data_IF_822653395736
#
_entry.id   IF_822653395736
#
_cell.length_a   1.000
_cell.length_b   1.000
_cell.length_c   1.000
_cell.angle_alpha   90.00
_cell.angle_beta   90.00
_cell.angle_gamma   90.00
#
_symmetry.space_group_name_H-M   'P 1'
#
loop_
_entity.id
_entity.type
_entity.pdbx_description
1 polymer ?
#
# COMPACT_ATOMS: atom_id res chain seq x y z
N UNK A 1 16.05 -0.08 -2.96
CA UNK A 1 15.79 0.27 -1.44
C UNK A 1 14.70 1.62 -0.85
N UNK A 2 15.60 2.80 -1.30
CA UNK A 2 14.98 4.37 -0.56
C UNK A 2 13.25 3.87 -0.89
N UNK A 3 12.84 3.92 -2.09
CA UNK A 3 11.48 3.77 -2.78
C UNK A 3 10.24 3.01 -2.06
N UNK A 4 10.98 1.77 -1.33
CA UNK A 4 10.33 0.29 -0.46
C UNK A 4 10.02 0.99 0.69
N UNK A 5 11.17 1.48 1.43
CA UNK A 5 11.36 1.89 2.77
C UNK A 5 10.51 2.93 3.28
N UNK A 6 10.54 3.81 1.98
CA UNK A 6 9.62 5.18 1.91
C UNK A 6 8.08 4.92 1.73
N UNK A 7 7.84 3.90 1.03
CA UNK A 7 5.93 3.22 1.19
C UNK A 7 5.87 2.56 2.24
N UNK A 8 6.39 1.98 2.76
CA UNK A 8 6.40 0.58 4.17
C UNK A 8 5.92 2.30 5.37
N UNK A 9 6.60 3.33 5.21
CA UNK A 9 7.06 4.05 6.27
C UNK A 9 5.16 4.66 6.24
N UNK A 10 5.22 5.16 5.18
CA UNK A 10 4.12 5.97 4.69
C UNK A 10 2.73 5.38 5.07
N UNK A 11 2.68 3.80 4.64
CA UNK A 11 1.46 3.00 5.33
C UNK A 11 1.81 2.70 6.47
N UNK A 12 2.76 2.56 7.48
CA UNK A 12 2.90 2.29 8.98
C UNK A 12 2.16 3.79 9.12
N UNK A 13 2.57 5.31 9.06
CA UNK A 13 2.21 6.45 9.38
C UNK A 13 0.72 6.34 9.41
N UNK A 14 0.20 6.01 7.89
CA UNK A 14 -1.55 6.06 7.83
C UNK A 14 -1.97 5.18 8.21
N UNK A 15 -1.50 4.20 9.56
CA UNK A 15 -2.70 3.38 10.27
C UNK A 15 -2.00 3.82 11.75
N UNK A 16 -1.08 4.50 11.76
CA UNK A 16 -0.76 5.17 13.28
C UNK A 16 -1.75 6.59 13.06
N UNK A 17 -1.73 6.62 12.29
CA UNK A 17 -2.74 7.76 12.41
C UNK A 17 -3.89 7.91 12.29
N UNK A 18 -4.45 6.65 11.08
CA UNK A 18 -6.18 6.50 11.52
C UNK A 18 -6.52 5.84 13.02
N UNK A 19 -5.67 5.12 14.28
CA UNK A 19 -5.42 4.68 15.23
C UNK A 19 -5.55 5.30 16.12
N UNK A 20 -4.36 7.01 16.16
CA UNK A 20 -4.85 8.12 16.67
C UNK A 20 -6.00 9.05 17.10
N UNK A 21 -6.35 8.91 15.60
CA UNK A 21 -7.54 9.83 15.36
C UNK A 21 -8.83 9.12 15.67
N UNK A 22 -8.57 7.70 15.61
CA UNK A 22 -10.02 6.99 16.12
C UNK A 22 -10.13 6.87 17.79
N UNK A 23 -8.98 7.09 17.99
CA UNK A 23 -8.67 7.36 19.74
C UNK A 23 -9.09 8.81 20.11
N UNK A 24 -8.67 9.67 19.22
CA UNK A 24 -8.69 11.35 19.51
C UNK A 24 -10.35 11.09 19.43
N UNK A 25 -11.33 10.20 18.84
CA UNK A 25 -12.60 10.66 18.03
C UNK A 25 -13.14 9.84 19.41
N UNK A 26 -12.91 8.51 20.13
CA UNK A 26 -13.52 7.81 21.30
C UNK A 26 -13.45 8.93 22.35
N UNK A 27 -12.35 9.60 22.27
CA UNK A 27 -12.19 10.50 24.07
C UNK A 27 -13.10 11.40 23.36
N UNK A 28 -13.21 12.12 22.42
CA UNK A 28 -13.44 13.70 22.20
C UNK A 28 -15.30 13.22 21.94
N UNK A 29 -16.09 12.73 21.25
CA UNK A 29 -16.83 12.24 21.25
C UNK A 29 -17.93 11.83 22.74
N UNK A 30 -17.15 11.07 23.26
CA UNK A 30 -17.55 10.72 25.09
C UNK A 30 -17.96 12.10 25.81
N UNK A 31 -16.54 13.26 25.84
CA UNK A 31 -16.66 13.89 26.54
C UNK A 31 -17.50 15.70 26.28
N UNK A 32 -17.40 16.03 25.29
CA UNK A 32 -17.33 17.50 24.68
C UNK A 32 -18.32 17.53 23.75
N UNK A 33 -18.16 16.83 22.47
CA UNK A 33 -19.07 16.85 21.30
C UNK A 33 -20.66 16.28 21.59
N UNK A 34 -20.65 15.22 22.18
CA UNK A 34 -22.22 14.43 22.50
C UNK A 34 -23.31 15.28 23.25
N UNK A 35 -22.01 16.41 24.08
CA UNK A 35 -22.78 17.16 25.64
C UNK A 35 -23.33 18.31 24.85
N UNK A 36 -22.58 19.06 24.21
CA UNK A 36 -22.36 20.30 23.78
C UNK A 36 -22.64 20.73 22.21
N UNK A 37 -23.23 19.49 21.22
CA UNK A 37 -23.46 20.34 19.78
C UNK A 37 -25.08 19.73 19.75
N UNK A 38 -25.32 20.15 17.75
CA UNK A 38 -26.86 19.85 17.84
C UNK A 38 -26.17 18.60 17.48
N UNK A 39 -27.35 18.09 17.15
CA UNK A 39 -27.57 16.54 16.14
C UNK A 39 -27.09 16.71 14.89
N UNK A 40 -27.28 17.52 14.41
CA UNK A 40 -26.91 17.48 12.33
C UNK A 40 -25.40 17.51 13.05
N UNK A 41 -24.88 18.39 14.09
CA UNK A 41 -23.25 18.48 13.58
C UNK A 41 -22.91 17.79 14.31
N UNK A 42 -22.98 16.24 15.29
CA UNK A 42 -22.73 15.11 15.42
C UNK A 42 -22.90 14.85 14.21
N UNK A 43 -23.79 14.54 13.45
CA UNK A 43 -24.34 13.57 12.14
C UNK A 43 -23.11 13.97 11.25
N UNK A 44 -22.86 14.95 10.85
CA UNK A 44 -21.41 15.71 10.05
C UNK A 44 -19.92 15.19 10.47
N UNK A 45 -19.51 15.65 11.68
CA UNK A 45 -18.65 15.00 12.08
C UNK A 45 -18.13 13.78 12.18
N UNK A 46 -19.28 13.05 12.56
CA UNK A 46 -19.26 11.38 12.73
C UNK A 46 -19.24 10.89 11.16
N UNK A 47 -20.03 11.36 10.43
CA UNK A 47 -19.62 11.11 8.80
C UNK A 47 -18.60 11.73 8.04
N UNK A 48 -18.21 12.65 7.76
CA UNK A 48 -16.44 13.04 7.73
C UNK A 48 -15.43 12.00 8.07
N UNK A 49 -15.76 12.08 9.33
CA UNK A 49 -14.19 10.90 10.00
C UNK A 49 -14.65 9.72 9.35
N UNK A 50 -16.04 8.81 9.23
CA UNK A 50 -15.95 8.25 8.95
C UNK A 50 -15.46 7.85 6.92
N UNK A 51 -15.96 8.59 6.50
CA UNK A 51 -15.22 8.82 5.39
C UNK A 51 -13.66 9.13 5.05
N UNK A 52 -13.15 9.99 6.17
CA UNK A 52 -11.62 10.07 5.88
C UNK A 52 -10.85 8.78 6.81
N UNK A 53 -11.33 7.86 7.62
CA UNK A 53 -11.17 7.23 7.82
C UNK A 53 -10.93 5.77 6.37
N UNK A 54 -12.13 5.96 6.09
CA UNK A 54 -11.98 4.76 4.87
C UNK A 54 -11.16 5.17 3.85
N UNK A 55 -11.31 6.26 3.96
CA UNK A 55 -9.95 7.22 2.42
C UNK A 55 -8.45 6.28 3.22
N UNK A 56 -8.02 6.46 4.39
CA UNK A 56 -6.73 6.13 5.19
C UNK A 56 -6.44 4.56 4.69
N UNK A 57 -7.67 3.85 5.09
CA UNK A 57 -7.39 2.57 4.92
C UNK A 57 -7.53 2.07 3.30
N UNK A 58 -8.25 2.47 2.86
CA UNK A 58 -7.96 2.43 1.04
C UNK A 58 -6.56 2.90 0.57
N UNK A 59 -6.07 3.32 1.14
CA UNK A 59 -4.44 4.36 0.80
C UNK A 59 -3.32 3.27 1.47
N UNK A 60 -3.54 3.55 2.73
CA UNK A 60 -3.01 2.43 3.39
C UNK A 60 -2.83 0.97 2.58
N UNK A 61 -3.94 0.00 2.95
CA UNK A 61 -3.84 -0.97 1.80
C UNK A 61 -3.22 -0.61 0.65
N UNK A 62 -3.73 0.30 -0.17
CA UNK A 62 -2.98 0.39 -1.65
C UNK A 62 -1.47 0.41 -1.61
N UNK A 63 -0.51 1.42 -0.80
CA UNK A 63 0.67 1.63 -0.28
C UNK A 63 1.36 -0.15 0.04
N UNK A 64 0.61 -0.93 1.21
CA UNK A 64 1.38 -2.07 1.24
C UNK A 64 1.56 -2.73 0.34
N UNK A 65 -0.14 -2.97 -0.48
CA UNK A 65 0.03 -4.11 -1.83
C UNK A 65 0.97 -3.07 -3.04
N UNK A 66 1.58 -2.52 -2.70
CA UNK A 66 2.38 -1.85 -4.22
C UNK A 66 3.77 -2.46 -3.76
N UNK A 67 3.77 -2.23 -2.31
CA UNK A 67 5.38 -2.65 -1.51
C UNK A 67 5.54 -4.26 -1.32
N UNK A 68 4.57 -5.17 -1.21
CA UNK A 68 4.38 -6.44 -1.40
C UNK A 68 4.64 -7.24 -3.15
N UNK A 69 3.94 -6.62 -3.90
CA UNK A 69 3.86 -6.65 -5.35
C UNK A 69 5.72 -6.14 -5.64
N UNK A 70 6.28 -5.30 -5.27
CA UNK A 70 7.41 -4.66 -5.94
C UNK A 70 7.77 -5.61 -4.87
N UNK A 71 8.12 -6.49 -3.85
CA UNK A 71 9.24 -7.65 -3.39
C UNK A 71 8.91 -8.69 -4.39
N UNK A 72 7.74 -8.79 -4.47
CA UNK A 72 7.20 -9.88 -5.35
C UNK A 72 8.17 -9.93 -7.04
N UNK A 73 7.96 -8.85 -7.57
CA UNK A 73 9.12 -9.10 -8.97
C UNK A 73 10.25 -8.94 -8.55
N UNK A 74 10.72 -8.35 -7.67
CA UNK A 74 12.29 -8.08 -7.41
C UNK A 74 12.79 -9.87 -7.30
N UNK A 75 12.17 -10.20 -6.21
CA UNK A 75 12.21 -11.88 -6.42
C UNK A 75 12.38 -12.71 -7.55
N UNK A 76 11.07 -12.38 -8.52
CA UNK A 76 11.23 -13.38 -9.90
C UNK A 76 11.96 -12.68 -10.63
N UNK A 77 12.75 -11.40 -10.80
CA UNK A 77 13.55 -10.88 -11.45
C UNK A 77 14.81 -11.55 -11.21
N UNK A 78 15.67 -11.88 -9.97
CA UNK A 78 16.30 -12.21 -9.42
C UNK A 78 16.66 -13.73 -9.60
N UNK A 79 15.46 -14.12 -9.54
CA UNK A 79 15.51 -16.08 -10.34
C UNK A 79 15.99 -15.93 -11.78
N UNK A 80 15.07 -14.72 -12.19
CA UNK A 80 15.16 -15.00 -14.27
C UNK A 80 16.88 -14.66 -14.43
N UNK A 81 17.33 -13.75 -13.72
CA UNK A 81 18.49 -13.11 -13.89
C UNK A 81 19.85 -14.64 -13.38
N UNK A 82 19.44 -14.98 -12.66
CA UNK A 82 20.36 -15.99 -12.17
C UNK A 82 20.27 -17.04 -13.40
N UNK A 83 19.06 -17.85 -13.50
CA UNK A 83 19.02 -18.92 -14.72
C UNK A 83 19.13 -18.67 -16.53
N UNK A 84 19.24 -17.21 -16.36
CA UNK A 84 20.27 -16.05 -17.35
C UNK A 84 21.44 -16.74 -17.75
N UNK A 85 21.74 -16.12 -16.27
CA UNK A 85 23.43 -16.73 -16.28
C UNK A 85 24.17 -17.68 -16.55
N UNK A 86 23.31 -18.78 -16.30
CA UNK A 86 23.54 -20.44 -16.08
C UNK A 86 23.65 -20.28 -17.64
N UNK A 87 23.25 -19.62 -18.89
CA UNK A 87 23.39 -20.11 -19.87
C UNK A 87 24.75 -19.70 -20.69
N UNK A 88 25.41 -20.12 -21.60
CA UNK A 88 26.55 -19.61 -22.82
C UNK A 88 25.57 -18.34 -23.55
N UNK A 89 26.49 -17.59 -23.82
CA UNK A 89 26.13 -16.38 -24.83
C UNK A 89 25.11 -16.69 -25.96
N UNK A 90 24.95 -17.78 -27.00
CA UNK A 90 24.15 -17.38 -27.54
C UNK A 90 22.56 -18.01 -27.62
N UNK A 91 22.56 -18.91 -26.37
CA UNK A 91 21.45 -19.74 -25.49
C UNK A 91 21.00 -18.41 -24.64
N UNK A 92 21.67 -17.33 -23.85
CA UNK A 92 21.28 -16.53 -23.11
C UNK A 92 20.17 -15.65 -24.01
N UNK A 93 21.11 -15.00 -25.00
CA UNK A 93 19.58 -14.07 -25.56
C UNK A 93 18.57 -14.61 -26.22
N UNK A 94 18.46 -15.71 -26.79
CA UNK A 94 17.47 -16.32 -26.71
C UNK A 94 16.32 -16.61 -25.50
N UNK A 95 16.70 -17.14 -24.06
CA UNK A 95 16.42 -17.13 -23.45
C UNK A 95 15.78 -15.72 -22.61
N UNK A 96 16.70 -14.89 -22.63
CA UNK A 96 16.35 -13.34 -22.57
C UNK A 96 15.01 -12.35 -22.92
N UNK A 97 15.03 -13.12 -24.37
CA UNK A 97 13.82 -12.64 -25.16
C UNK A 97 12.69 -13.42 -25.05
N UNK A 98 12.69 -14.87 -24.57
CA UNK A 98 11.05 -15.57 -24.37
C UNK A 98 10.74 -15.27 -23.16
N UNK A 99 11.83 -14.96 -22.24
CA UNK A 99 11.27 -13.94 -20.61
C UNK A 99 10.77 -13.22 -20.78
N UNK A 100 11.25 -11.64 -21.55
CA UNK A 100 10.56 -10.50 -21.83
C UNK A 100 9.41 -10.41 -22.60
N UNK A 101 8.70 -11.45 -23.56
CA UNK A 101 7.55 -12.24 -24.40
C UNK A 101 6.62 -12.53 -23.21
N UNK A 102 7.17 -13.31 -22.23
CA UNK A 102 6.02 -13.90 -21.17
C UNK A 102 5.73 -12.84 -20.57
N UNK A 103 6.80 -11.92 -19.79
CA UNK A 103 6.23 -11.01 -18.38
C UNK A 103 5.62 -9.59 -19.15
N UNK A 104 5.71 -9.15 -20.53
CA UNK A 104 4.76 -8.35 -21.35
C UNK A 104 3.20 -8.73 -21.46
N UNK A 105 3.07 -10.38 -21.29
CA UNK A 105 1.74 -11.16 -21.88
C UNK A 105 1.33 -10.88 -19.71
N UNK A 106 1.72 -11.24 -19.18
CA UNK A 106 1.45 -10.85 -18.01
C UNK A 106 0.94 -9.45 -17.35
N UNK A 107 1.68 -8.27 -17.98
CA UNK A 107 1.25 -7.04 -17.84
C UNK A 107 0.43 -6.86 -18.69
N UNK A 108 -0.45 -7.01 -20.21
CA UNK A 108 -1.30 -6.49 -20.61
C UNK A 108 -2.85 -7.37 -20.06
#
# INVERSE_FOLDING_TARGET
MRRKTLQQIIGYIAVLFAILYYSILVFSITDVIFVTTLPIEKFVIVSGFFLLASLHLIFGTYFLMLVYNSDRIENVMALIKKDILAYDEPKRTEYEEKVIARLRELIE
#
